data_IF_114962195621
#
_entry.id   IF_114962195621
#
_cell.length_a   1.000
_cell.length_b   1.000
_cell.length_c   1.000
_cell.angle_alpha   90.00
_cell.angle_beta   90.00
_cell.angle_gamma   90.00
#
_symmetry.space_group_name_H-M   'P 1'
#
loop_
_entity.id
_entity.type
_entity.pdbx_description
1 polymer ?
#
# COMPACT_ATOMS: atom_id res chain seq x y z
N UNK A 1 -8.64 31.25 24.17
CA UNK A 1 -8.45 29.99 23.31
C UNK A 1 -7.92 30.31 21.89
N UNK A 2 -6.79 29.82 21.54
CA UNK A 2 -6.20 30.01 20.07
C UNK A 2 -7.13 29.06 19.55
N UNK A 3 -7.64 29.73 18.06
CA UNK A 3 -8.28 29.16 17.22
C UNK A 3 -8.39 29.82 15.86
N UNK A 4 -8.37 28.72 14.75
CA UNK A 4 -7.61 29.36 13.34
C UNK A 4 -8.76 30.56 12.84
N UNK A 5 -8.48 31.36 12.96
CA UNK A 5 -9.14 32.58 12.55
C UNK A 5 -10.32 32.13 11.14
N UNK A 6 -9.38 32.13 10.23
CA UNK A 6 -9.88 31.83 9.00
C UNK A 6 -10.39 30.30 8.48
N UNK A 7 -10.75 29.96 9.65
CA UNK A 7 -11.25 28.25 9.26
C UNK A 7 -12.73 28.42 8.64
N UNK A 8 -13.83 29.14 8.59
CA UNK A 8 -14.74 28.84 7.95
C UNK A 8 -14.55 29.50 6.77
N UNK A 9 -13.64 30.39 6.01
CA UNK A 9 -13.36 30.95 5.08
C UNK A 9 -12.16 29.46 4.05
N UNK A 10 -11.58 29.03 4.91
CA UNK A 10 -11.05 27.85 4.32
C UNK A 10 -12.25 26.20 3.83
N UNK A 11 -12.63 26.59 5.01
CA UNK A 11 -13.71 25.12 5.02
C UNK A 11 -14.96 25.05 3.82
N UNK A 12 -15.39 26.60 3.05
CA UNK A 12 -16.19 26.86 2.15
C UNK A 12 -16.01 26.88 0.84
N UNK A 13 -14.52 27.17 1.13
CA UNK A 13 -13.91 27.01 0.08
C UNK A 13 -14.06 25.55 -1.24
N UNK A 14 -14.88 25.68 -2.26
CA UNK A 14 -14.87 24.35 -3.36
C UNK A 14 -13.62 23.25 -3.18
N UNK A 15 -12.64 23.92 -3.53
CA UNK A 15 -11.43 22.97 -3.19
C UNK A 15 -11.41 22.09 -2.17
N UNK A 16 -11.52 22.27 -1.06
CA UNK A 16 -11.93 21.67 0.40
C UNK A 16 -12.66 20.59 0.00
N UNK A 17 -13.59 21.10 -0.04
CA UNK A 17 -15.10 20.16 -0.10
C UNK A 17 -14.86 18.91 -1.11
N UNK A 18 -14.19 19.39 -2.57
CA UNK A 18 -14.28 18.67 -3.37
C UNK A 18 -13.41 17.02 -3.29
N UNK A 19 -11.73 17.95 -2.19
CA UNK A 19 -10.67 16.99 -1.93
C UNK A 19 -11.10 15.81 -0.56
N UNK A 20 -12.32 16.35 0.22
CA UNK A 20 -13.27 15.47 0.91
C UNK A 20 -14.02 14.56 0.77
N UNK A 21 -14.62 14.67 -0.37
CA UNK A 21 -16.08 14.28 -0.69
C UNK A 21 -14.81 12.95 -1.70
N UNK A 22 -13.53 13.10 -2.78
CA UNK A 22 -13.09 12.54 -3.28
C UNK A 22 -12.44 11.20 -2.30
N UNK A 23 -11.53 11.83 -1.20
CA UNK A 23 -11.33 11.12 -0.40
C UNK A 23 -12.16 10.17 0.47
N UNK A 24 -13.35 10.43 0.65
CA UNK A 24 -14.23 10.00 1.38
C UNK A 24 -14.62 8.70 0.28
N UNK A 25 -14.82 9.12 -0.76
CA UNK A 25 -15.43 8.28 -2.19
C UNK A 25 -14.38 6.90 -2.89
N UNK A 26 -13.12 7.68 -2.29
CA UNK A 26 -11.82 6.69 -2.65
C UNK A 26 -11.86 5.54 -1.35
N UNK A 27 -12.37 6.52 -0.19
CA UNK A 27 -12.05 5.22 0.84
C UNK A 27 -13.33 4.02 0.96
N UNK A 28 -14.47 4.52 0.52
CA UNK A 28 -15.93 3.87 0.62
C UNK A 28 -15.65 2.31 -0.86
N UNK A 29 -15.02 3.26 -1.68
CA UNK A 29 -13.82 2.06 -3.11
C UNK A 29 -13.23 0.79 -2.70
N UNK A 30 -12.42 1.44 -1.19
CA UNK A 30 -11.28 0.37 -0.81
C UNK A 30 -12.36 -0.66 -0.16
N UNK A 31 -13.09 0.10 0.82
CA UNK A 31 -14.08 -1.58 1.14
C UNK A 31 -14.61 -2.66 0.52
N UNK A 32 -15.15 -1.59 -0.99
CA UNK A 32 -16.03 -2.86 -1.72
C UNK A 32 -14.93 -3.35 -2.62
N UNK A 33 -13.61 -2.81 -2.75
CA UNK A 33 -12.81 -3.39 -3.81
C UNK A 33 -11.81 -4.53 -2.65
N UNK A 34 -11.46 -4.44 -1.42
CA UNK A 34 -10.82 -5.34 -0.49
C UNK A 34 -12.38 -6.27 -0.30
N UNK A 35 -13.51 -6.17 -0.04
CA UNK A 35 -14.14 -7.61 0.04
C UNK A 35 -14.20 -7.99 -1.41
N UNK A 36 -14.42 -7.35 -3.07
CA UNK A 36 -14.27 -8.45 -3.51
C UNK A 36 -13.08 -9.08 -4.19
N UNK A 37 -11.56 -8.50 -3.65
CA UNK A 37 -10.52 -8.79 -3.71
C UNK A 37 -10.75 -10.35 -2.76
N UNK A 38 -10.90 -9.96 -1.80
CA UNK A 38 -10.95 -11.52 -0.87
C UNK A 38 -11.81 -12.43 -0.49
N UNK A 39 -13.00 -12.35 -1.78
CA UNK A 39 -13.76 -12.97 -2.27
C UNK A 39 -13.37 -13.91 -3.07
N UNK A 40 -12.38 -13.29 -4.47
CA UNK A 40 -11.55 -14.08 -5.39
C UNK A 40 -10.52 -14.57 -5.18
N UNK A 41 -9.54 -14.11 -4.00
CA UNK A 41 -8.45 -14.65 -3.06
C UNK A 41 -8.60 -15.70 -2.35
N UNK A 42 -9.79 -16.16 -2.01
CA UNK A 42 -10.41 -17.37 -1.59
C UNK A 42 -10.75 -18.46 -2.21
N UNK A 43 -10.80 -18.24 -3.93
CA UNK A 43 -11.30 -19.25 -4.89
C UNK A 43 -10.37 -19.43 -5.65
N UNK A 44 -8.71 -18.51 -5.25
CA UNK A 44 -7.83 -18.70 -6.22
C UNK A 44 -6.83 -19.61 -5.54
N UNK A 45 -6.14 -20.90 -5.79
CA UNK A 45 -4.75 -22.09 -5.40
C UNK A 45 -3.75 -21.02 -6.08
N UNK A 46 -3.54 -20.12 -6.30
CA UNK A 46 -2.33 -19.68 -7.27
C UNK A 46 -0.86 -19.28 -6.33
N UNK A 47 -1.18 -18.53 -4.88
CA UNK A 47 -0.60 -17.97 -4.16
C UNK A 47 -0.26 -18.93 -2.94
N UNK A 48 1.25 -18.77 -2.70
CA UNK A 48 1.67 -19.40 -1.54
C UNK A 48 1.10 -18.53 -0.32
N UNK A 49 0.82 -19.95 1.00
CA UNK A 49 0.00 -19.05 2.18
C UNK A 49 0.78 -18.01 2.61
N UNK A 50 2.11 -17.92 2.27
CA UNK A 50 2.42 -16.64 2.99
C UNK A 50 2.38 -15.28 2.48
N UNK A 51 2.02 -15.09 1.25
CA UNK A 51 1.96 -14.40 0.79
C UNK A 51 0.51 -13.87 0.60
N UNK A 52 -0.28 -14.74 0.81
CA UNK A 52 -1.44 -14.93 0.87
C UNK A 52 -1.69 -14.01 2.55
N UNK A 53 -1.16 -14.41 3.21
CA UNK A 53 -1.21 -13.76 4.81
C UNK A 53 -0.77 -12.60 5.06
N UNK A 54 0.22 -12.14 4.50
CA UNK A 54 1.11 -11.01 4.14
C UNK A 54 -0.31 -9.81 3.59
N UNK A 55 -0.93 -9.89 2.05
CA UNK A 55 -1.61 -8.99 1.44
C UNK A 55 -2.68 -9.10 2.34
N UNK A 56 -3.49 -10.06 2.82
CA UNK A 56 -4.62 -10.11 3.57
C UNK A 56 -4.04 -8.81 4.99
N UNK A 57 -3.29 -9.31 5.70
CA UNK A 57 -2.47 -8.03 6.31
C UNK A 57 -2.60 -6.65 6.15
N UNK A 58 -1.28 -6.23 4.62
CA UNK A 58 -1.87 -4.95 4.03
C UNK A 58 -3.13 -4.86 3.71
N UNK A 59 -4.24 -5.47 2.99
CA UNK A 59 -5.46 -5.28 2.99
C UNK A 59 -6.08 -4.78 4.49
N UNK A 60 -5.84 -5.25 5.76
CA UNK A 60 -6.51 -5.02 6.52
C UNK A 60 -6.55 -3.83 7.09
N UNK A 61 -4.65 -3.22 7.13
CA UNK A 61 -4.41 -1.77 7.24
C UNK A 61 -5.00 -0.86 6.48
N UNK A 62 -5.21 -0.97 4.99
CA UNK A 62 -5.87 -0.66 3.96
C UNK A 62 -7.43 -0.02 4.08
N UNK A 63 -7.85 -1.42 4.81
CA UNK A 63 -9.23 -1.05 5.61
C UNK A 63 -9.59 -0.21 6.53
N UNK A 64 -8.74 -0.41 7.61
CA UNK A 64 -8.46 0.42 8.98
C UNK A 64 -8.69 1.85 8.65
N UNK A 65 -7.50 1.80 7.68
CA UNK A 65 -7.21 3.70 7.67
C UNK A 65 -8.37 4.43 6.51
N UNK A 66 -9.54 3.21 5.79
CA UNK A 66 -10.51 4.10 4.87
C UNK A 66 -11.54 3.99 6.26
N UNK A 67 -11.67 3.13 6.73
CA UNK A 67 -12.58 3.16 7.83
C UNK A 67 -12.45 4.35 9.08
N UNK A 68 -10.94 4.70 9.38
CA UNK A 68 -11.14 6.01 10.23
C UNK A 68 -11.14 7.07 9.35
N UNK A 69 -10.50 7.31 8.15
CA UNK A 69 -10.69 8.09 7.02
C UNK A 69 -12.19 9.13 7.17
N UNK A 70 -13.04 7.68 6.95
CA UNK A 70 -14.47 7.88 6.46
C UNK A 70 -15.04 8.68 7.92
N UNK A 71 -14.57 7.91 8.96
CA UNK A 71 -15.07 8.57 10.40
C UNK A 71 -14.83 10.19 10.39
N UNK A 72 -13.20 10.36 10.28
CA UNK A 72 -13.11 11.78 10.07
C UNK A 72 -13.68 12.60 9.43
N UNK A 73 -13.49 12.44 7.93
CA UNK A 73 -14.22 13.10 6.76
C UNK A 73 -16.04 13.44 7.59
N UNK A 74 -16.41 12.06 7.94
CA UNK A 74 -17.86 12.65 8.02
C UNK A 74 -17.95 13.89 9.38
N UNK A 75 -17.21 13.50 10.06
CA UNK A 75 -17.21 14.51 11.49
C UNK A 75 -17.02 16.05 11.19
N UNK A 76 -15.92 15.93 9.85
CA UNK A 76 -15.37 17.54 9.73
C UNK A 76 -16.70 17.93 8.42
N UNK A 77 -17.11 17.26 7.74
CA UNK A 77 -18.50 18.01 7.45
C UNK A 77 -19.34 18.32 8.09
N UNK A 78 -19.69 17.10 8.88
CA UNK A 78 -21.25 17.80 9.78
C UNK A 78 -20.52 19.05 11.00
N UNK A 79 -19.58 18.95 11.66
CA UNK A 79 -18.99 20.21 12.25
C UNK A 79 -18.98 21.91 11.37
N UNK A 80 -18.80 21.57 9.75
CA UNK A 80 -18.79 22.28 9.07
C UNK A 80 -20.07 23.05 8.69
N UNK A 81 -21.35 21.77 8.74
CA UNK A 81 -22.87 21.92 8.29
C UNK A 81 -23.35 22.55 9.89
N UNK A 82 -22.84 22.54 10.34
CA UNK A 82 -23.70 22.99 11.94
C UNK A 82 -22.78 24.10 12.93
N UNK A 83 -21.42 24.50 12.79
CA UNK A 83 -20.72 25.01 13.61
C UNK A 83 -21.42 26.59 13.66
N UNK A 84 -21.63 27.35 14.96
CA UNK A 84 -22.30 28.39 15.33
C UNK A 84 -21.22 29.64 14.96
N UNK A 85 -20.24 29.61 15.91
CA UNK A 85 -19.03 30.30 16.31
C UNK A 85 -17.99 29.68 15.38
N UNK A 86 -16.53 30.73 14.68
CA UNK A 86 -15.42 30.26 13.75
C UNK A 86 -14.26 29.01 14.74
N UNK A 87 -14.69 29.10 15.70
CA UNK A 87 -13.34 28.41 16.85
C UNK A 87 -14.37 26.68 16.56
N UNK A 88 -15.20 26.28 16.31
CA UNK A 88 -15.70 24.96 16.51
C UNK A 88 -14.91 24.11 15.36
N UNK A 89 -14.95 24.86 13.98
CA UNK A 89 -13.96 24.25 13.30
C UNK A 89 -12.69 23.86 13.43
N UNK A 90 -12.02 24.54 15.10
CA UNK A 90 -10.65 24.47 14.64
C UNK A 90 -10.42 23.01 16.11
N UNK A 91 -9.94 22.00 15.46
CA UNK A 91 -10.10 21.04 17.44
C UNK A 91 -8.68 20.73 17.46
N UNK A 92 -8.67 20.77 18.72
CA UNK A 92 -6.85 20.51 19.48
C UNK A 92 -7.00 19.15 18.95
N UNK A 93 -5.40 19.42 19.26
CA UNK A 93 -4.36 18.32 18.54
C UNK A 93 -4.58 17.04 20.09
N UNK A 94 -4.80 17.07 20.89
CA UNK A 94 -5.29 16.12 21.92
C UNK A 94 -6.70 15.13 21.77
N UNK A 95 -7.27 16.11 21.27
CA UNK A 95 -8.96 15.61 20.55
C UNK A 95 -8.49 14.42 19.47
N UNK A 96 -7.43 14.91 18.67
CA UNK A 96 -7.31 13.99 17.44
C UNK A 96 -5.62 13.02 17.92
N UNK A 97 -5.67 12.99 18.92
CA UNK A 97 -4.74 12.00 19.17
C UNK A 97 -4.69 10.46 19.08
N UNK A 98 -5.66 9.98 19.23
CA UNK A 98 -6.55 8.57 18.79
C UNK A 98 -6.46 7.81 17.32
N UNK A 99 -7.16 9.12 16.78
CA UNK A 99 -7.09 8.94 15.24
C UNK A 99 -6.14 9.01 13.92
N UNK A 100 -5.27 10.24 15.03
CA UNK A 100 -3.78 10.23 13.96
C UNK A 100 -3.05 9.22 14.49
N UNK A 101 -3.05 8.83 15.89
CA UNK A 101 -2.38 7.32 15.76
C UNK A 101 -2.62 5.92 15.26
N UNK A 102 -4.10 5.85 15.03
CA UNK A 102 -4.67 5.17 14.29
C UNK A 102 -4.28 5.12 12.54
N UNK A 103 -4.31 6.26 12.22
CA UNK A 103 -3.83 6.50 10.56
C UNK A 103 -2.57 6.66 10.34
N UNK A 104 -1.54 6.97 11.50
CA UNK A 104 0.36 6.64 11.23
C UNK A 104 0.51 4.84 11.18
N UNK A 105 -0.66 4.20 11.82
CA UNK A 105 -0.31 3.37 13.08
C UNK A 105 -0.71 2.27 11.05
N UNK A 106 -1.42 2.16 10.29
CA UNK A 106 -1.95 2.00 9.18
C UNK A 106 -0.65 2.47 7.92
N UNK A 107 -0.24 3.47 8.00
CA UNK A 107 0.40 3.91 7.18
C UNK A 107 1.62 3.34 6.47
N UNK A 108 2.15 3.09 7.83
CA UNK A 108 3.61 2.66 8.47
C UNK A 108 3.66 1.20 8.12
N UNK A 109 2.07 0.22 8.78
CA UNK A 109 2.20 -1.14 8.48
C UNK A 109 1.79 -1.18 6.89
N UNK A 110 1.36 -0.57 6.35
CA UNK A 110 1.14 -1.02 4.69
C UNK A 110 2.51 -0.49 4.32
N UNK A 111 3.51 0.31 4.33
CA UNK A 111 4.53 0.19 3.58
C UNK A 111 5.73 -0.52 4.11
N UNK A 112 5.51 -1.41 5.81
CA UNK A 112 6.11 -1.57 6.25
C UNK A 112 5.98 -3.41 5.82
N UNK A 113 4.28 -3.51 5.40
CA UNK A 113 4.03 -4.95 4.91
C UNK A 113 4.47 -5.08 3.11
N UNK A 114 4.39 -4.34 2.62
CA UNK A 114 5.31 -4.45 1.35
C UNK A 114 6.35 -4.34 1.13
N UNK A 115 7.27 -4.13 1.95
CA UNK A 115 8.81 -4.45 2.71
C UNK A 115 8.84 -6.01 2.80
N UNK A 116 7.91 -6.64 3.37
CA UNK A 116 7.92 -7.84 4.36
C UNK A 116 7.40 -8.29 2.91
N UNK A 117 6.36 -8.07 1.84
CA UNK A 117 6.38 -8.46 0.65
C UNK A 117 7.34 -9.09 -0.40
N UNK A 118 8.18 -7.74 -0.39
CA UNK A 118 9.91 -8.39 -1.48
C UNK A 118 10.51 -8.96 -0.73
N UNK A 119 10.34 -9.29 0.79
CA UNK A 119 11.48 -10.06 1.59
C UNK A 119 10.79 -11.45 1.17
N UNK A 120 10.07 -11.85 1.27
CA UNK A 120 9.05 -13.39 1.30
C UNK A 120 9.44 -13.80 -0.13
N UNK A 121 9.58 -12.80 -1.48
CA UNK A 121 9.63 -12.88 -2.99
C UNK A 121 11.21 -12.96 -2.92
N UNK A 122 11.98 -12.93 -2.56
CA UNK A 122 13.41 -12.90 -2.04
C UNK A 122 13.67 -14.35 -1.51
N UNK A 123 13.21 -14.44 -0.42
CA UNK A 123 13.21 -16.05 -0.07
C UNK A 123 12.65 -16.82 -0.92
N UNK A 124 11.64 -16.66 -1.61
CA UNK A 124 10.55 -17.73 -2.67
C UNK A 124 11.87 -17.98 -3.48
N UNK A 125 13.05 -17.26 -4.17
CA UNK A 125 13.84 -17.31 -5.25
C UNK A 125 14.88 -17.91 -4.87
N UNK A 126 15.42 -17.45 -3.93
CA UNK A 126 16.92 -17.70 -3.55
C UNK A 126 16.74 -18.96 -2.55
N UNK A 127 16.18 -19.61 -1.70
CA UNK A 127 15.76 -20.60 -0.69
C UNK A 127 14.46 -21.17 -1.25
N UNK A 128 14.22 -21.63 -1.96
CA UNK A 128 12.72 -22.01 -2.35
C UNK A 128 12.42 -23.19 -1.65
N UNK A 129 13.13 -24.27 -1.53
CA UNK A 129 13.06 -25.61 -0.44
C UNK A 129 12.63 -24.74 0.93
N UNK A 130 13.63 -24.09 1.49
CA UNK A 130 13.22 -23.97 2.49
C UNK A 130 11.81 -23.17 3.12
N UNK A 131 11.73 -22.18 1.87
CA UNK A 131 10.00 -21.10 2.02
C UNK A 131 9.07 -22.14 1.49
N UNK A 132 9.20 -23.39 0.51
CA UNK A 132 7.91 -24.26 0.24
C UNK A 132 7.92 -25.03 1.70
N UNK A 133 8.53 -25.74 2.48
CA UNK A 133 8.33 -26.40 3.64
C UNK A 133 8.02 -25.70 4.65
N UNK A 134 8.32 -24.55 4.68
CA UNK A 134 7.97 -23.41 6.52
C UNK A 134 7.52 -22.14 5.59
N UNK A 135 6.81 -22.21 4.80
CA UNK A 135 5.75 -21.14 3.99
C UNK A 135 4.41 -20.22 4.70
N UNK A 136 3.66 -21.31 6.03
CA UNK A 136 3.07 -20.79 6.69
C UNK A 136 3.53 -20.20 8.01
N UNK A 137 4.85 -20.83 8.91
CA UNK A 137 5.51 -20.00 9.66
C UNK A 137 6.40 -18.99 9.19
N UNK A 138 7.41 -18.75 7.93
CA UNK A 138 7.28 -17.92 7.58
C UNK A 138 6.54 -16.49 7.56
N UNK A 139 5.73 -16.59 7.01
CA UNK A 139 4.37 -16.01 6.50
C UNK A 139 3.96 -15.64 8.11
N UNK A 140 3.57 -15.97 8.84
CA UNK A 140 3.32 -15.65 10.35
C UNK A 140 4.17 -14.86 11.12
N UNK A 141 5.80 -15.30 10.35
CA UNK A 141 6.80 -14.57 11.56
C UNK A 141 6.82 -12.66 10.58
N UNK A 142 6.60 -12.99 9.32
CA UNK A 142 6.54 -11.77 9.25
C UNK A 142 5.62 -11.05 9.10
N UNK A 143 4.13 -11.58 9.21
CA UNK A 143 3.10 -10.57 10.02
C UNK A 143 3.31 -10.39 11.26
N UNK A 144 4.06 -11.09 12.00
CA UNK A 144 3.52 -10.28 13.67
C UNK A 144 4.54 -9.36 13.47
N UNK A 145 5.78 -9.47 13.41
CA UNK A 145 6.87 -8.63 12.75
C UNK A 145 6.28 -6.92 12.12
N UNK A 146 5.67 -7.22 11.35
CA UNK A 146 5.17 -5.84 10.82
C UNK A 146 4.18 -5.78 11.49
N UNK A 147 3.16 -5.64 12.42
CA UNK A 147 2.27 -5.60 12.71
C UNK A 147 3.11 -4.77 14.20
N UNK A 148 4.03 -5.74 14.78
CA UNK A 148 4.89 -5.18 15.98
C UNK A 148 5.60 -3.98 15.21
N UNK A 149 6.07 -3.61 14.56
CA UNK A 149 7.20 -2.66 14.16
C UNK A 149 5.75 -1.27 13.79
N UNK A 150 4.77 -1.54 12.83
CA UNK A 150 3.82 -0.72 12.79
C UNK A 150 3.56 -0.13 13.66
N UNK A 151 3.29 -0.40 15.54
CA UNK A 151 2.57 0.18 16.18
C UNK A 151 3.91 0.41 17.19
N UNK A 152 5.27 0.42 16.64
CA UNK A 152 6.45 0.76 17.72
C UNK A 152 6.61 2.54 16.88
N UNK A 153 5.90 2.65 15.07
CA UNK A 153 6.35 3.80 14.42
C UNK A 153 5.49 4.66 15.28
N UNK A 154 3.74 5.41 15.39
CA UNK A 154 3.20 6.09 15.74
C UNK A 154 3.89 6.04 17.33
N UNK A 155 4.38 5.25 18.03
CA UNK A 155 4.44 5.43 19.58
C UNK A 155 5.90 6.27 19.65
N UNK A 156 6.65 6.12 18.58
CA UNK A 156 8.17 6.47 18.88
C UNK A 156 8.00 8.51 18.18
N UNK A 157 7.24 8.64 17.13
CA UNK A 157 7.11 9.75 16.55
C UNK A 157 6.29 10.57 17.89
N UNK A 158 5.23 10.47 18.48
CA UNK A 158 4.41 10.76 19.05
C UNK A 158 4.66 11.19 20.60
N UNK A 159 5.46 9.75 21.51
CA UNK A 159 5.76 9.94 22.52
C UNK A 159 6.30 11.28 23.30
N UNK A 160 6.55 11.84 22.56
CA UNK A 160 7.54 13.67 23.35
C UNK A 160 6.44 14.41 22.33
N UNK A 161 5.20 14.34 22.13
CA UNK A 161 4.23 15.55 20.70
C UNK A 161 3.53 15.97 22.59
N UNK A 162 3.72 17.55 23.11
CA UNK A 162 3.33 18.50 24.14
C UNK A 162 1.53 18.60 23.22
N UNK A 163 1.16 17.94 22.24
CA UNK A 163 -0.54 18.09 21.84
C UNK A 163 -1.25 19.51 22.18
N UNK A 164 -0.50 20.52 22.39
CA UNK A 164 -1.26 21.99 22.74
C UNK A 164 -1.46 22.47 21.28
N UNK A 165 -1.46 22.43 20.04
CA UNK A 165 -2.06 22.87 19.15
C UNK A 165 -2.91 22.45 18.27
N UNK A 166 -3.20 23.48 17.71
CA UNK A 166 -4.98 23.95 17.02
C UNK A 166 -4.69 23.17 15.00
N UNK A 167 -5.59 22.31 15.58
CA UNK A 167 -5.97 21.94 13.85
C UNK A 167 -6.99 21.40 12.93
N UNK A 168 -7.39 22.11 11.81
CA UNK A 168 -8.47 22.17 10.75
C UNK A 168 -9.07 20.13 10.79
N UNK A 169 -8.47 19.24 10.63
CA UNK A 169 -8.50 17.78 10.48
C UNK A 169 -7.71 17.24 11.16
N UNK A 170 -8.26 15.83 11.76
CA UNK A 170 -7.39 15.27 12.54
C UNK A 170 -6.69 13.94 11.64
N UNK A 171 -6.43 14.58 10.40
CA UNK A 171 -5.43 13.74 9.16
C UNK A 171 -4.53 14.90 9.06
N UNK A 172 -4.93 16.08 9.82
CA UNK A 172 -3.02 16.89 10.22
C UNK A 172 -2.11 16.29 11.33
N UNK A 173 -0.94 16.33 10.98
CA UNK A 173 -0.02 15.80 12.01
C UNK A 173 0.45 17.17 13.02
N UNK A 174 0.45 16.77 14.32
CA UNK A 174 0.91 17.97 15.55
C UNK A 174 2.26 18.38 14.78
N UNK A 175 2.65 19.68 14.87
CA UNK A 175 3.42 20.22 14.99
C UNK A 175 4.88 19.90 15.84
N UNK A 176 4.95 20.13 16.95
CA UNK A 176 5.71 19.25 17.68
C UNK A 176 6.08 18.00 16.87
N UNK A 177 5.36 16.75 16.31
CA UNK A 177 6.53 15.90 15.89
C UNK A 177 6.40 16.25 14.54
N UNK A 178 6.54 17.27 13.52
CA UNK A 178 6.60 17.82 12.39
C UNK A 178 8.19 16.94 11.81
N UNK A 179 9.22 17.28 12.53
CA UNK A 179 10.39 17.26 12.30
C UNK A 179 10.57 15.43 12.20
N UNK A 180 9.92 14.56 13.11
CA UNK A 180 10.19 13.30 13.18
C UNK A 180 8.65 12.56 12.03
N UNK A 181 8.08 13.08 11.40
CA UNK A 181 7.06 12.88 10.42
C UNK A 181 8.09 12.96 9.41
N UNK A 182 8.50 14.13 9.26
CA UNK A 182 9.76 14.74 7.63
C UNK A 182 10.65 13.20 7.92
N UNK A 183 11.29 13.06 8.99
CA UNK A 183 12.19 11.55 8.94
C UNK A 183 11.67 10.27 8.90
N UNK A 184 10.41 10.26 9.23
CA UNK A 184 10.11 9.65 8.30
C UNK A 184 9.45 8.99 7.03
N UNK A 185 8.88 10.26 6.57
CA UNK A 185 8.24 10.29 5.23
C UNK A 185 9.65 10.30 4.26
N UNK A 186 11.14 11.17 4.44
CA UNK A 186 12.40 10.47 3.96
C UNK A 186 12.65 9.19 4.25
N UNK A 187 12.39 8.19 5.23
CA UNK A 187 12.87 6.89 5.20
C UNK A 187 11.79 5.83 4.47
N UNK A 188 10.85 5.79 4.12
CA UNK A 188 9.66 5.58 3.47
C UNK A 188 9.98 5.52 2.10
N UNK A 189 10.65 7.03 1.29
CA UNK A 189 11.04 7.49 -0.26
C UNK A 189 12.07 6.39 0.03
N UNK A 190 13.49 6.15 0.42
CA UNK A 190 14.38 5.48 0.25
C UNK A 190 14.28 4.41 0.40
N UNK A 191 13.44 3.68 1.01
CA UNK A 191 12.95 1.99 1.71
C UNK A 191 11.98 1.59 0.34
N UNK A 192 11.12 2.42 0.03
CA UNK A 192 10.42 2.15 -1.37
C UNK A 192 11.21 1.83 -2.60
N UNK A 193 12.38 2.80 -3.03
CA UNK A 193 13.46 3.00 -3.87
C UNK A 193 14.13 1.99 -3.60
N UNK A 194 14.54 0.89 -2.58
CA UNK A 194 15.21 0.08 -2.53
C UNK A 194 13.72 -1.37 -3.13
N UNK A 195 13.29 -1.63 -2.46
CA UNK A 195 11.84 -2.51 -2.54
C UNK A 195 11.47 -2.40 -4.02
N UNK A 196 11.24 -1.26 -4.64
CA UNK A 196 11.59 -1.48 -6.69
C UNK A 196 13.19 -2.08 -7.14
N UNK A 197 13.54 -1.44 -6.88
CA UNK A 197 15.05 -2.09 -7.10
C UNK A 197 15.23 -3.42 -7.04
N UNK A 198 15.39 -3.95 -5.95
CA UNK A 198 15.03 -5.42 -5.50
C UNK A 198 14.20 -6.17 -6.30
N UNK A 199 12.23 -5.40 -6.35
CA UNK A 199 11.64 -6.15 -7.03
C UNK A 199 12.48 -6.56 -9.06
N UNK A 200 12.78 -5.03 -9.23
CA UNK A 200 13.57 -5.13 -10.31
C UNK A 200 14.51 -6.86 -10.62
N UNK A 201 15.64 -6.34 -9.86
CA UNK A 201 16.56 -7.97 -9.81
C UNK A 201 15.86 -9.00 -9.62
N UNK A 202 15.10 -9.62 -8.71
CA UNK A 202 14.30 -10.44 -8.79
C UNK A 202 13.30 -11.01 -9.25
N UNK A 203 12.96 -10.30 -10.65
CA UNK A 203 12.12 -10.42 -12.09
C UNK A 203 13.10 -10.94 -12.99
N UNK A 204 14.42 -10.06 -12.98
CA UNK A 204 15.13 -10.70 -13.95
C UNK A 204 15.66 -11.86 -13.64
N UNK A 205 15.96 -12.14 -12.53
CA UNK A 205 16.98 -13.69 -11.73
C UNK A 205 15.60 -14.83 -11.97
N UNK A 206 13.95 -14.32 -11.48
CA UNK A 206 13.23 -15.33 -11.98
C UNK A 206 13.11 -15.55 -13.03
N UNK A 207 12.93 -14.61 -14.12
CA UNK A 207 13.14 -14.82 -15.80
C UNK A 207 14.44 -16.03 -16.43
N UNK A 208 15.50 -15.39 -15.57
CA UNK A 208 16.65 -16.81 -16.10
C UNK A 208 16.33 -17.65 -15.70
N UNK A 209 15.71 -18.00 -14.61
CA UNK A 209 16.05 -19.21 -13.77
C UNK A 209 14.88 -20.28 -14.57
N UNK A 210 13.57 -19.18 -14.77
CA UNK A 210 12.30 -19.96 -15.98
C UNK A 210 13.36 -20.63 -17.01
N UNK A 211 14.18 -19.94 -17.71
CA UNK A 211 15.21 -20.17 -19.20
C UNK A 211 16.07 -21.84 -18.43
N UNK A 212 16.71 -21.28 -17.81
CA UNK A 212 17.86 -22.38 -17.19
C UNK A 212 17.14 -24.06 -16.74
N UNK A 213 16.25 -23.92 -16.28
CA UNK A 213 15.38 -25.00 -15.07
C UNK A 213 14.27 -25.29 -15.80
N UNK A 214 14.82 -25.78 -17.65
CA UNK A 214 13.78 -26.61 -18.22
C UNK A 214 13.22 -28.04 -18.27
N UNK A 215 14.34 -28.78 -17.50
CA UNK A 215 14.37 -30.21 -17.65
C UNK A 215 14.04 -30.44 -15.72
N UNK A 216 13.65 -29.99 -15.39
CA UNK A 216 12.87 -30.01 -13.82
C UNK A 216 11.77 -29.53 -13.76
N UNK A 217 10.61 -29.79 -14.00
CA UNK A 217 9.40 -29.76 -14.22
C UNK A 217 8.98 -29.00 -12.79
N UNK A 218 9.18 -29.41 -11.40
CA UNK A 218 8.73 -28.67 -10.29
C UNK A 218 9.55 -27.38 -10.32
N UNK A 219 10.58 -27.22 -10.21
CA UNK A 219 11.32 -25.87 -9.98
C UNK A 219 11.25 -25.05 -11.59
N UNK A 220 10.93 -25.51 -12.31
CA UNK A 220 10.01 -24.48 -13.74
C UNK A 220 8.90 -24.17 -13.14
N UNK A 221 8.18 -24.42 -12.45
CA UNK A 221 6.80 -24.37 -12.37
C UNK A 221 6.53 -23.33 -10.93
N UNK A 222 7.53 -23.89 -9.89
CA UNK A 222 8.02 -22.63 -8.82
C UNK A 222 8.54 -21.49 -9.60
N UNK A 223 9.49 -21.70 -10.28
CA UNK A 223 9.96 -20.42 -10.91
C UNK A 223 8.91 -19.52 -11.63
N UNK A 224 7.94 -20.19 -12.28
CA UNK A 224 6.46 -19.65 -13.20
C UNK A 224 5.71 -18.75 -12.21
N UNK A 225 5.83 -19.45 -11.05
CA UNK A 225 4.59 -19.05 -10.00
C UNK A 225 5.29 -17.53 -9.47
N UNK A 226 6.78 -18.11 -8.56
CA UNK A 226 7.27 -17.11 -8.17
C UNK A 226 7.38 -15.77 -9.26
N UNK A 227 8.19 -15.50 -10.71
CA UNK A 227 7.93 -14.69 -11.98
C UNK A 227 6.72 -14.10 -11.80
N UNK A 228 5.46 -14.83 -11.97
CA UNK A 228 4.26 -14.18 -11.94
C UNK A 228 3.52 -13.30 -10.34
N UNK A 229 4.21 -14.14 -9.55
CA UNK A 229 3.59 -13.79 -7.95
C UNK A 229 4.29 -11.72 -8.04
N UNK A 230 5.65 -11.93 -8.51
CA UNK A 230 6.93 -11.00 -8.58
C UNK A 230 6.85 -9.87 -9.30
N UNK A 231 5.98 -10.50 -10.07
CA UNK A 231 5.31 -9.00 -11.22
C UNK A 231 3.84 -8.49 -10.66
N UNK A 232 3.63 -9.51 -10.19
CA UNK A 232 2.36 -8.48 -9.79
C UNK A 232 2.57 -7.84 -8.17
N UNK A 233 3.45 -8.19 -6.94
CA UNK A 233 3.73 -7.24 -6.10
C UNK A 233 4.84 -5.89 -6.44
N UNK A 234 5.36 -6.04 -8.38
CA UNK A 234 5.96 -4.99 -8.00
C UNK A 234 5.50 -4.17 -8.63
N UNK A 235 4.28 -4.62 -9.69
CA UNK A 235 3.14 -3.42 -9.61
C UNK A 235 2.21 -2.77 -8.80
N UNK A 236 2.16 -3.70 -7.56
CA UNK A 236 1.88 -2.77 -6.27
C UNK A 236 2.56 -2.17 -5.72
N UNK A 237 3.81 -2.13 -5.84
CA UNK A 237 5.03 -1.75 -5.34
C UNK A 237 5.13 -0.60 -5.79
N UNK A 238 5.17 0.03 -7.01
CA UNK A 238 5.13 0.68 -8.19
C UNK A 238 4.59 1.53 -8.01
N UNK A 239 2.88 1.35 -8.13
CA UNK A 239 1.98 2.29 -7.84
C UNK A 239 1.56 2.62 -6.75
N UNK A 240 2.12 2.10 -5.45
CA UNK A 240 2.14 2.68 -4.11
C UNK A 240 3.23 3.55 -3.66
N UNK A 241 4.41 3.20 -4.17
CA UNK A 241 5.78 4.33 -4.48
C UNK A 241 5.17 5.60 -5.43
N UNK A 242 4.52 5.17 -5.85
CA UNK A 242 4.46 6.87 -6.90
C UNK A 242 3.26 7.89 -5.97
N UNK A 243 2.31 7.01 -5.47
CA UNK A 243 1.53 7.74 -4.35
C UNK A 243 2.15 8.61 -3.53
N UNK A 244 3.06 7.19 -2.55
CA UNK A 244 3.71 7.68 -1.42
C UNK A 244 4.49 8.74 -1.36
N UNK A 245 5.24 9.01 -2.63
CA UNK A 245 6.22 9.66 -2.81
C UNK A 245 5.98 10.70 -3.12
N UNK A 246 5.25 11.21 -3.80
CA UNK A 246 4.00 12.23 -3.86
C UNK A 246 3.78 12.91 -3.20
N UNK A 247 3.04 11.99 -2.48
CA UNK A 247 2.62 12.75 -0.99
C UNK A 247 3.62 13.12 0.20
N UNK A 248 4.45 12.18 0.21
CA UNK A 248 5.61 13.08 1.09
C UNK A 248 6.59 14.07 0.75
N UNK A 249 6.66 14.20 -0.84
CA UNK A 249 7.55 15.15 -1.49
C UNK A 249 6.78 16.11 -1.46
N UNK A 250 5.04 16.03 -1.77
CA UNK A 250 3.86 17.88 -1.64
C UNK A 250 4.05 17.89 -0.08
N UNK A 251 3.74 17.00 0.79
CA UNK A 251 3.95 17.87 2.35
C UNK A 251 5.50 18.07 2.52
N UNK A 252 6.22 17.41 2.02
CA UNK A 252 7.88 18.57 2.28
C UNK A 252 7.55 19.59 1.82
N UNK A 253 7.16 19.95 0.61
CA UNK A 253 7.43 21.26 0.25
C UNK A 253 6.60 22.35 0.81
N UNK A 254 5.10 21.94 1.26
CA UNK A 254 4.54 22.75 1.52
C UNK A 254 4.96 22.59 3.13
N UNK A 255 5.66 22.28 3.62
CA UNK A 255 6.21 22.68 4.66
C UNK A 255 7.00 23.34 4.53
N UNK A 256 8.49 23.16 4.03
CA UNK A 256 9.37 24.64 3.64
C UNK A 256 9.01 25.72 3.24
N UNK A 257 8.51 25.32 1.55
CA UNK A 257 8.10 26.42 1.16
C UNK A 257 6.65 27.44 1.12
N UNK A 258 6.31 27.07 2.12
CA UNK A 258 4.98 27.14 2.35
C UNK A 258 4.53 28.62 3.29
N UNK A 259 5.77 28.97 3.72
CA UNK A 259 5.63 29.64 4.72
C UNK A 259 5.48 31.37 3.64
N UNK A 260 5.54 31.25 2.22
CA UNK A 260 5.68 31.99 1.03
C UNK A 260 4.19 31.89 0.74
N UNK A 261 2.81 31.05 1.01
CA UNK A 261 1.61 31.06 0.52
C UNK A 261 0.93 32.02 1.87
N UNK A 262 -0.25 31.80 1.34
CA UNK A 262 -1.60 32.23 2.43
C UNK A 262 -1.90 31.25 2.75
N UNK A 263 -2.27 31.43 4.45
CA UNK A 263 -2.80 30.15 5.14
C UNK A 263 -4.14 29.05 4.51
N UNK A 264 -4.56 29.89 3.70
CA UNK A 264 -5.94 29.25 3.37
C UNK A 264 -5.17 28.54 2.16
N UNK A 265 -4.71 29.15 0.88
CA UNK A 265 -3.89 27.60 -0.10
C UNK A 265 -3.13 26.70 0.71
N UNK A 266 -2.55 27.01 1.43
CA UNK A 266 -1.30 25.88 2.51
C UNK A 266 -2.46 24.75 2.74
N UNK A 267 -3.85 25.34 3.60
CA UNK A 267 -4.45 23.94 3.96
C UNK A 267 -5.07 23.53 3.10
N UNK A 268 -5.68 24.11 1.97
CA UNK A 268 -5.98 23.46 0.98
C UNK A 268 -4.98 22.71 0.17
N UNK A 269 -4.19 23.02 0.04
CA UNK A 269 -3.07 21.97 -0.63
C UNK A 269 -2.86 20.82 0.14
N UNK A 270 -2.35 20.80 1.39
CA UNK A 270 -2.43 19.94 2.38
C UNK A 270 -3.75 18.54 2.06
N UNK A 271 -4.61 19.69 2.55
CA UNK A 271 -6.31 18.09 2.15
C UNK A 271 -6.01 17.50 0.94
N UNK A 272 -5.37 18.27 -0.35
CA UNK A 272 -5.40 17.65 -1.73
C UNK A 272 -4.47 16.70 -2.08
N UNK A 273 -3.34 17.08 -1.29
CA UNK A 273 -2.37 15.88 -1.65
C UNK A 273 -2.19 15.07 -0.75
N UNK A 274 -3.42 14.75 -0.32
CA UNK A 274 -3.14 13.72 1.36
C UNK A 274 -3.53 12.03 0.18
N UNK A 275 -2.95 11.91 -0.54
CA UNK A 275 -2.65 11.04 -1.44
C UNK A 275 -2.80 9.31 -1.33
N UNK A 276 -2.66 9.18 0.21
CA UNK A 276 -2.84 7.99 0.88
C UNK A 276 -4.10 7.48 0.82
N UNK A 277 -5.32 7.59 0.44
CA UNK A 277 -6.39 6.92 -0.04
C UNK A 277 -6.78 6.29 -1.44
N UNK A 278 -5.62 7.20 -2.42
CA UNK A 278 -5.34 6.41 -3.77
C UNK A 278 -4.64 5.29 -3.56
N UNK A 279 -3.73 5.84 -2.50
CA UNK A 279 -2.98 4.23 -2.39
C UNK A 279 -3.47 3.26 -2.17
N UNK A 280 -4.79 3.23 -0.71
CA UNK A 280 -5.36 2.43 0.02
C UNK A 280 -6.45 1.37 -0.96
N UNK A 281 -7.13 2.66 -2.01
CA UNK A 281 -7.64 2.45 -3.42
C UNK A 281 -6.97 1.81 -4.33
N UNK A 282 -5.84 1.80 -4.86
CA UNK A 282 -5.37 1.00 -5.65
C UNK A 282 -4.63 -0.32 -5.31
N UNK A 283 -4.59 -0.81 -3.94
CA UNK A 283 -3.98 -1.77 -3.38
C UNK A 283 -4.60 -3.11 -4.01
N UNK A 284 -6.09 -3.35 -3.59
CA UNK A 284 -7.05 -3.92 -3.92
C UNK A 284 -7.58 -3.81 -5.11
N UNK A 285 -7.72 -3.10 -6.14
CA UNK A 285 -7.85 -2.52 -7.36
C UNK A 285 -7.11 -3.73 -8.49
N UNK A 286 -5.30 -3.04 -8.42
CA UNK A 286 -4.37 -3.89 -8.52
C UNK A 286 -4.16 -4.79 -8.59
N UNK A 287 -4.42 -5.57 -7.14
CA UNK A 287 -4.40 -7.08 -6.65
C UNK A 287 -5.69 -7.90 -6.81
N UNK A 288 -6.81 -7.47 -7.87
CA UNK A 288 -7.94 -8.10 -8.59
C UNK A 288 -7.55 -8.23 -10.08
N UNK A 289 -6.87 -6.89 -10.80
CA UNK A 289 -6.62 -6.94 -12.15
C UNK A 289 -5.99 -8.09 -12.27
N UNK A 290 -4.84 -8.09 -11.42
CA UNK A 290 -3.15 -9.18 -11.05
C UNK A 290 -3.47 -10.79 -11.09
N UNK A 291 -4.49 -10.51 -10.39
CA UNK A 291 -5.28 -12.53 -9.93
C UNK A 291 -6.07 -12.66 -10.77
N UNK A 292 -7.10 -11.85 -11.70
CA UNK A 292 -7.42 -12.33 -12.95
C UNK A 292 -6.38 -12.59 -13.77
N UNK A 293 -5.67 -11.69 -14.28
CA UNK A 293 -4.62 -11.80 -15.28
C UNK A 293 -3.87 -13.17 -14.83
N UNK A 294 -3.47 -13.13 -13.99
CA UNK A 294 -2.70 -14.67 -13.02
C UNK A 294 -3.54 -15.82 -13.63
N UNK A 295 -4.98 -15.94 -13.50
CA UNK A 295 -5.77 -17.02 -13.89
C UNK A 295 -5.82 -17.17 -15.53
N UNK A 296 -6.19 -16.05 -16.15
CA UNK A 296 -6.40 -16.33 -17.34
C UNK A 296 -4.72 -16.84 -18.50
N UNK A 297 -3.92 -15.98 -17.79
CA UNK A 297 -2.32 -16.74 -18.16
C UNK A 297 -2.59 -18.65 -17.47
N UNK A 298 -2.40 -18.43 -16.64
CA UNK A 298 -2.60 -19.70 -16.52
C UNK A 298 -3.51 -21.04 -16.83
N UNK A 299 -4.33 -20.46 -17.30
CA UNK A 299 -5.77 -21.13 -18.48
C UNK A 299 -5.16 -21.11 -19.51
N UNK A 300 -4.70 -20.42 -20.09
CA UNK A 300 -3.89 -20.25 -21.25
C UNK A 300 -3.10 -21.18 -21.07
N UNK A 301 -2.00 -21.41 -20.54
CA UNK A 301 -0.52 -22.12 -20.48
C UNK A 301 -1.13 -23.61 -20.96
N UNK A 302 -2.08 -23.86 -19.51
CA UNK A 302 -2.50 -25.03 -19.39
C UNK A 302 -2.97 -25.50 -21.02
N UNK A 303 -4.00 -25.03 -21.32
CA UNK A 303 -5.00 -24.92 -22.47
C UNK A 303 -4.07 -25.35 -23.44
N UNK A 304 -2.49 -24.69 -24.03
CA UNK A 304 -1.45 -24.63 -24.80
C UNK A 304 -0.67 -25.79 -24.46
N UNK A 305 -0.38 -26.24 -23.15
CA UNK A 305 0.10 -28.10 -22.76
C UNK A 305 -0.79 -29.13 -22.93
N UNK A 306 -2.23 -28.98 -22.83
CA UNK A 306 -3.03 -29.97 -23.21
C UNK A 306 -3.68 -30.01 -24.76
N UNK A 307 -3.27 -28.77 -25.41
CA UNK A 307 -3.35 -29.09 -27.07
C UNK A 307 -2.04 -29.52 -27.46
N UNK A 308 -1.00 -29.80 -27.17
CA UNK A 308 -0.26 -29.74 -27.17
C UNK A 308 0.36 -31.14 -27.77
N UNK A 309 -0.88 -32.21 -27.06
CA UNK A 309 -0.71 -33.34 -26.94
C UNK A 309 -1.81 -33.91 -28.41
N UNK A 310 -0.92 -34.28 -29.47
CA UNK A 310 -1.24 -35.11 -30.59
C UNK A 310 0.25 -35.03 -32.00
N UNK A 311 0.97 -34.41 -32.17
CA UNK A 311 1.55 -34.95 -33.34
C UNK A 311 2.98 -35.61 -32.55
N UNK A 312 3.32 -36.59 -32.65
CA UNK A 312 4.35 -37.34 -32.24
C UNK A 312 5.71 -36.62 -32.89
N UNK A 313 5.34 -36.83 -34.38
CA UNK A 313 6.18 -35.99 -35.04
C UNK A 313 6.76 -34.51 -34.66
N UNK A 314 6.82 -33.31 -34.14
CA UNK A 314 6.77 -32.40 -34.00
C UNK A 314 7.61 -32.44 -32.28
N UNK A 315 7.10 -33.93 -31.87
CA UNK A 315 8.01 -33.77 -30.36
C UNK A 315 9.47 -34.52 -30.66
N UNK A 316 9.04 -35.02 -31.60
CA UNK A 316 10.50 -35.74 -32.10
C UNK A 316 11.69 -35.20 -32.87
N UNK A 317 10.87 -34.16 -33.80
CA UNK A 317 11.89 -33.01 -34.16
C UNK A 317 12.39 -31.78 -33.15
N UNK A 318 11.53 -31.63 -32.29
CA UNK A 318 11.72 -30.91 -30.83
C UNK A 318 13.01 -31.16 -30.05
N UNK A 319 13.18 -32.68 -29.75
CA UNK A 319 14.16 -33.39 -29.48
C UNK A 319 15.39 -33.49 -30.28
N UNK A 320 15.31 -33.79 -31.11
CA UNK A 320 16.50 -34.01 -32.32
C UNK A 320 16.90 -32.81 -32.36
N UNK A 321 16.12 -31.16 -32.38
CA UNK A 321 16.89 -30.08 -32.57
C UNK A 321 17.62 -29.67 -31.34
N UNK A 322 17.08 -30.43 -30.10
CA UNK A 322 18.00 -29.72 -28.62
C UNK A 322 19.08 -31.14 -28.31
N UNK A 323 19.05 -31.81 -29.50
CA UNK A 323 20.50 -32.54 -29.18
C UNK A 323 21.52 -32.67 -30.64
N UNK A 324 21.31 -31.45 -31.30
CA UNK A 324 22.32 -31.01 -32.61
C UNK A 324 22.83 -29.73 -31.93
#
# INVERSE_FOLDING_TARGET
MNCIADAPEIVRQPPWIAAQCLQTTLSFTTLLLSIKFVLTLKQSTLLNTSTVLLILLCTAFANLHALVLIGIQVHDIVTSALYTEPCDLSFKTSDCMIPTCIIMFCIAGMVICQNALWIDRFVATTFSRFHHRNCKQFGFTLCTLVTALSFLVPFLIFYKDPYNDTVLTCVMTPAGSAAAVNFLFNAIVILNFAAITANILIYFANRRMEKTLRFNLTQRFQAFENKMVSTWVGMVVSVQFAFMTTYSLAMFLIRTEGQHLPDITKQVLRIWFYLVPFSTASLPLISLLALRLCTKNRQASINRMTNQKADHSAYMNHLMKMWS
#
